data_IF_645777820174
#
_entry.id   IF_645777820174
#
_cell.length_a   1.000
_cell.length_b   1.000
_cell.length_c   1.000
_cell.angle_alpha   90.00
_cell.angle_beta   90.00
_cell.angle_gamma   90.00
#
_symmetry.space_group_name_H-M   'P 1'
#
loop_
_entity.id
_entity.type
_entity.pdbx_description
1 polymer ?
#
# COMPACT_ATOMS: atom_id res chain seq x y z
N UNK A 1 -4.67 27.34 -6.97
CA UNK A 1 -4.93 26.02 -6.12
C UNK A 1 -4.89 25.83 -4.52
N UNK A 2 -5.72 25.46 -3.83
CA UNK A 2 -5.03 25.80 -2.61
C UNK A 2 -3.79 25.36 -2.03
N UNK A 3 -2.83 26.11 -1.02
CA UNK A 3 -1.18 25.64 -1.03
C UNK A 3 -1.46 24.66 -0.43
N UNK A 4 -0.46 23.43 -0.41
CA UNK A 4 -0.11 22.35 0.43
C UNK A 4 1.22 22.38 0.59
N UNK A 5 1.80 21.73 2.09
CA UNK A 5 2.82 21.83 2.69
C UNK A 5 3.74 20.40 2.56
N UNK A 6 4.70 20.29 2.39
CA UNK A 6 5.50 18.76 2.32
C UNK A 6 6.48 18.83 2.89
N UNK A 7 6.60 17.49 3.60
CA UNK A 7 7.72 17.34 4.45
C UNK A 7 8.07 15.82 3.96
N UNK A 8 9.77 15.30 3.78
CA UNK A 8 9.99 13.99 4.30
C UNK A 8 10.83 13.94 5.38
N UNK A 9 10.53 12.42 5.32
CA UNK A 9 11.00 11.94 6.76
C UNK A 9 11.79 10.49 6.61
N UNK A 10 12.60 10.22 7.79
CA UNK A 10 13.01 8.67 7.30
C UNK A 10 12.87 8.09 9.31
N UNK A 11 11.82 7.16 9.15
CA UNK A 11 11.34 6.56 10.74
C UNK A 11 12.87 5.13 11.06
N UNK A 12 13.91 5.70 11.67
CA UNK A 12 14.85 4.82 11.88
C UNK A 12 14.57 3.54 11.90
N UNK A 13 15.65 2.36 11.90
CA UNK A 13 15.13 1.13 12.13
C UNK A 13 15.86 0.90 13.35
N UNK A 14 15.36 -0.29 13.91
CA UNK A 14 16.12 -0.73 15.11
C UNK A 14 17.67 -1.80 14.33
N UNK A 15 18.35 -2.41 15.22
CA UNK A 15 19.03 -3.97 14.57
C UNK A 15 18.59 -4.40 13.85
N UNK A 16 17.61 -4.37 14.33
CA UNK A 16 16.71 -5.69 13.34
C UNK A 16 15.86 -4.95 11.61
N UNK A 17 15.36 -4.17 12.12
CA UNK A 17 14.72 -3.55 10.96
C UNK A 17 15.01 -1.98 9.91
N UNK A 18 14.93 -2.02 8.72
CA UNK A 18 15.51 -1.15 7.80
C UNK A 18 14.40 0.05 8.41
N UNK A 19 14.98 1.08 7.52
CA UNK A 19 14.37 2.32 7.81
C UNK A 19 13.43 2.10 6.63
N UNK A 20 12.34 3.40 7.23
CA UNK A 20 11.17 3.63 6.20
C UNK A 20 11.20 5.43 5.95
N UNK A 21 11.16 5.05 4.72
CA UNK A 21 11.35 6.68 3.49
C UNK A 21 9.63 7.44 3.78
N UNK A 22 9.28 8.21 4.51
CA UNK A 22 8.12 8.86 4.65
C UNK A 22 8.10 10.00 4.11
N UNK A 23 7.28 10.61 2.66
CA UNK A 23 6.91 11.89 2.19
C UNK A 23 5.50 11.88 3.08
N UNK A 24 4.98 12.93 3.92
CA UNK A 24 3.62 13.87 4.09
C UNK A 24 3.30 14.74 3.40
N UNK A 25 2.40 15.03 3.02
CA UNK A 25 1.81 15.71 2.11
C UNK A 25 0.45 16.45 2.61
N UNK A 26 0.29 17.93 3.46
CA UNK A 26 -0.65 18.64 4.32
C UNK A 26 -1.47 19.37 3.78
N UNK A 27 -2.55 19.97 4.22
CA UNK A 27 -2.98 21.44 3.71
C UNK A 27 -2.24 22.30 4.24
N UNK A 28 -2.24 23.33 3.64
CA UNK A 28 -1.78 24.83 4.46
C UNK A 28 -2.28 25.25 5.26
N UNK A 29 -3.74 25.38 5.58
CA UNK A 29 -4.32 25.94 6.68
C UNK A 29 -5.24 24.31 6.87
N UNK A 30 -4.87 24.09 8.39
CA UNK A 30 -5.25 23.19 9.20
C UNK A 30 -6.33 23.09 9.78
N UNK A 31 -7.44 22.03 9.23
CA UNK A 31 -9.12 22.48 10.37
C UNK A 31 -9.14 20.85 10.93
N UNK A 32 -9.07 20.08 9.57
CA UNK A 32 -9.19 18.64 9.93
C UNK A 32 -8.11 17.72 10.05
N UNK A 33 -7.63 17.05 11.02
CA UNK A 33 -6.79 16.35 11.79
C UNK A 33 -6.53 14.89 11.05
N UNK A 34 -7.43 14.94 9.65
CA UNK A 34 -7.48 13.34 9.05
C UNK A 34 -6.21 13.09 8.22
N UNK A 35 -5.83 12.03 8.28
CA UNK A 35 -5.06 11.07 7.57
C UNK A 35 -5.16 10.05 7.19
N UNK A 36 -4.68 10.24 5.72
CA UNK A 36 -4.07 8.65 4.74
C UNK A 36 -2.73 8.32 5.16
N UNK A 37 -2.87 7.27 4.94
CA UNK A 37 -1.38 6.24 5.56
C UNK A 37 -1.40 5.77 4.13
N UNK A 38 -0.68 5.79 3.08
CA UNK A 38 -0.95 5.28 1.77
C UNK A 38 0.02 3.81 1.67
N UNK A 39 -0.08 2.94 1.48
CA UNK A 39 0.62 1.45 1.47
C UNK A 39 0.69 1.25 -0.54
N UNK A 40 2.20 0.90 -1.07
CA UNK A 40 1.99 0.80 -2.34
C UNK A 40 2.05 -0.24 -2.64
N UNK A 41 1.78 -1.14 -4.04
CA UNK A 41 2.05 -2.76 -4.07
C UNK A 41 3.34 -2.78 -4.27
N UNK A 42 3.37 -4.17 -4.83
CA UNK A 42 4.25 -5.12 -5.21
C UNK A 42 5.18 -4.69 -6.43
N UNK A 43 6.56 -4.11 -6.43
CA UNK A 43 7.54 -3.91 -7.33
C UNK A 43 6.94 -2.15 -7.55
N UNK A 44 6.29 -1.75 -6.21
CA UNK A 44 5.85 -0.45 -6.17
C UNK A 44 6.88 0.37 -5.23
N UNK A 45 6.76 1.60 -4.88
CA UNK A 45 7.17 2.99 -4.02
C UNK A 45 6.51 4.23 -3.92
N UNK A 46 6.84 4.59 -2.84
CA UNK A 46 5.97 6.32 -2.57
C UNK A 46 5.96 6.88 -4.20
N UNK A 47 7.19 6.86 -4.74
CA UNK A 47 6.95 8.00 -5.67
C UNK A 47 6.70 7.44 -7.16
N UNK A 48 6.03 6.19 -7.54
CA UNK A 48 5.82 5.70 -8.48
C UNK A 48 4.84 6.37 -9.12
N UNK A 49 4.20 6.45 -10.32
CA UNK A 49 3.13 6.50 -11.06
C UNK A 49 2.52 8.19 -10.73
N UNK A 50 1.32 8.49 -10.28
CA UNK A 50 0.78 9.43 -10.19
C UNK A 50 0.33 9.46 -8.57
N UNK A 51 1.30 8.78 -7.48
CA UNK A 51 1.10 9.30 -6.05
C UNK A 51 1.00 10.63 -5.51
N UNK A 52 2.55 10.76 -6.15
CA UNK A 52 2.29 12.52 -5.66
C UNK A 52 1.26 13.35 -6.16
N UNK A 53 0.80 13.54 -7.27
CA UNK A 53 -0.03 14.04 -7.96
C UNK A 53 -1.68 13.72 -6.70
N UNK A 54 -2.15 12.12 -6.67
CA UNK A 54 -3.01 12.23 -5.96
C UNK A 54 -2.68 12.42 -4.25
N UNK A 55 -1.68 12.11 -3.91
CA UNK A 55 -1.21 13.28 -2.14
C UNK A 55 -1.34 14.39 -2.46
N UNK A 56 -1.22 15.39 -3.44
CA UNK A 56 -1.51 16.50 -3.28
C UNK A 56 -3.01 17.38 -3.45
N UNK A 57 -3.70 16.35 -4.16
CA UNK A 57 -5.40 16.24 -4.51
C UNK A 57 -5.73 16.30 -3.15
N UNK A 58 -5.65 14.83 -2.45
CA UNK A 58 -6.14 14.37 -0.95
C UNK A 58 -6.10 15.94 -0.29
N UNK A 59 -4.52 16.67 -0.13
CA UNK A 59 -4.42 17.79 0.47
C UNK A 59 -5.19 19.03 0.57
N UNK A 60 -4.99 19.08 -1.24
CA UNK A 60 -5.96 20.51 -1.04
C UNK A 60 -7.64 20.16 -0.79
N UNK A 61 -8.18 19.18 -0.66
CA UNK A 61 -9.15 18.77 -0.40
C UNK A 61 -9.33 18.69 1.60
N UNK A 62 -8.47 19.19 2.27
CA UNK A 62 -8.59 19.69 3.47
C UNK A 62 -7.80 17.93 3.93
N UNK A 63 -7.52 16.62 3.78
CA UNK A 63 -6.82 15.23 3.82
C UNK A 63 -5.68 15.18 4.29
N UNK A 64 -4.68 15.23 5.37
CA UNK A 64 -3.41 14.84 4.79
C UNK A 64 -2.73 13.74 4.17
N UNK A 65 -2.00 13.31 3.69
CA UNK A 65 -1.47 12.31 2.83
C UNK A 65 0.27 11.73 3.05
N UNK A 66 0.34 10.51 3.72
CA UNK A 66 1.66 10.07 3.93
C UNK A 66 1.93 8.71 3.30
N UNK A 67 2.55 8.85 2.15
CA UNK A 67 2.84 7.84 1.46
C UNK A 67 4.39 7.38 2.53
N UNK A 68 4.93 6.20 1.91
CA UNK A 68 5.96 5.30 2.34
C UNK A 68 6.30 4.33 1.71
N UNK A 69 7.95 4.47 1.71
CA UNK A 69 8.40 3.00 1.14
C UNK A 69 8.21 1.72 2.31
N UNK A 70 7.86 0.79 2.17
CA UNK A 70 8.01 -0.26 2.46
C UNK A 70 9.68 -0.81 2.81
N UNK A 71 9.92 -1.10 4.08
CA UNK A 71 11.34 -0.73 4.76
C UNK A 71 12.35 -2.21 3.79
N UNK A 72 11.89 -3.22 3.16
CA UNK A 72 12.40 -3.97 2.29
C UNK A 72 11.72 -4.02 1.30
N UNK A 73 11.50 -2.78 0.83
CA UNK A 73 11.35 -2.74 -0.83
C UNK A 73 11.77 -2.75 -2.15
N UNK A 74 13.57 -2.08 -1.40
CA UNK A 74 14.66 -1.88 -2.36
C UNK A 74 15.09 -0.72 -2.50
N UNK A 75 14.18 0.07 -2.23
CA UNK A 75 14.86 1.56 -2.23
C UNK A 75 15.54 1.46 -1.06
N UNK A 76 16.25 2.80 -1.34
CA UNK A 76 17.42 3.07 -0.28
C UNK A 76 17.27 4.78 -0.18
N UNK A 77 17.80 5.75 1.26
CA UNK A 77 17.43 6.89 1.19
C UNK A 77 18.43 7.55 0.01
N UNK A 78 19.16 7.45 -0.54
CA UNK A 78 20.09 8.09 -1.62
C UNK A 78 19.06 7.60 -2.91
N UNK A 79 18.63 6.58 -2.98
CA UNK A 79 17.91 6.49 -3.73
C UNK A 79 16.54 5.50 -3.93
N UNK A 80 15.86 6.46 -3.42
CA UNK A 80 14.28 5.83 -3.09
C UNK A 80 13.52 5.42 -4.30
N UNK A 81 13.89 5.58 -5.56
CA UNK A 81 13.48 4.93 -6.45
C UNK A 81 13.94 3.82 -7.10
N UNK A 82 13.14 2.73 -7.72
CA UNK A 82 13.29 1.22 -8.06
C UNK A 82 14.08 0.81 -6.92
N UNK A 83 14.26 -0.45 -7.23
CA UNK A 83 15.00 -1.20 -6.48
C UNK A 83 17.00 -1.12 -6.34
N UNK A 84 17.42 -0.57 -5.87
CA UNK A 84 18.98 -0.33 -5.71
C UNK A 84 19.53 -1.21 -4.82
N UNK A 85 18.46 -1.70 -3.61
CA UNK A 85 18.54 -2.73 -2.44
C UNK A 85 18.40 -4.12 -2.73
N UNK A 86 19.21 -5.08 -4.25
CA UNK A 86 18.57 -6.12 -3.94
C UNK A 86 18.58 -7.07 -2.79
N UNK A 87 19.64 -6.82 -1.81
CA UNK A 87 19.61 -7.37 -0.11
C UNK A 87 18.26 -7.54 0.24
N UNK A 88 18.04 -6.29 0.28
CA UNK A 88 16.37 -5.98 1.35
C UNK A 88 15.26 -6.26 0.49
N UNK A 89 15.54 -6.33 -0.92
CA UNK A 89 14.40 -6.93 -1.61
C UNK A 89 14.23 -7.90 -1.21
N UNK A 90 15.26 -9.05 -1.21
CA UNK A 90 15.29 -10.15 -1.11
C UNK A 90 14.39 -10.87 -0.01
N UNK A 91 14.86 -10.00 1.15
CA UNK A 91 14.61 -10.31 2.51
C UNK A 91 13.28 -10.03 2.71
N UNK A 92 12.55 -9.38 2.26
CA UNK A 92 11.50 -8.93 2.25
C UNK A 92 10.81 -9.70 2.45
N UNK A 93 9.30 -9.64 3.49
CA UNK A 93 8.19 -10.47 3.29
C UNK A 93 6.45 -10.26 4.03
N UNK A 94 5.45 -10.57 3.59
CA UNK A 94 4.30 -9.85 4.02
C UNK A 94 4.28 -9.68 5.27
N UNK A 95 4.93 -10.17 6.75
CA UNK A 95 5.01 -9.76 8.37
C UNK A 95 5.71 -8.61 8.08
N UNK A 96 6.84 -8.47 7.44
CA UNK A 96 7.48 -7.60 7.57
C UNK A 96 6.40 -6.01 6.82
N UNK A 97 6.10 -6.25 5.78
CA UNK A 97 5.06 -5.17 5.10
C UNK A 97 4.12 -4.92 6.29
N UNK A 98 3.23 -5.82 6.79
CA UNK A 98 2.29 -5.26 7.86
C UNK A 98 2.98 -4.93 9.11
N UNK A 99 4.08 -5.37 9.52
CA UNK A 99 4.61 -4.17 10.97
C UNK A 99 5.26 -3.10 10.12
N UNK A 100 5.71 -2.42 9.14
CA UNK A 100 5.69 -1.12 8.37
C UNK A 100 4.66 -0.42 8.97
N UNK A 101 3.70 -0.60 8.37
CA UNK A 101 2.32 -0.25 8.61
C UNK A 101 2.22 0.16 9.76
N UNK A 102 2.17 -0.79 11.06
CA UNK A 102 2.47 -0.61 12.39
C UNK A 102 3.50 0.75 12.57
N UNK A 103 4.65 0.79 12.06
CA UNK A 103 5.51 1.30 12.83
C UNK A 103 5.16 2.90 12.42
N UNK A 104 4.41 2.94 10.86
CA UNK A 104 4.43 4.33 10.49
C UNK A 104 3.21 4.87 11.16
N UNK A 105 2.22 3.80 11.57
CA UNK A 105 1.18 4.29 12.89
C UNK A 105 1.63 4.91 13.50
N UNK A 106 2.24 4.14 14.72
CA UNK A 106 2.79 4.30 16.04
C UNK A 106 3.57 5.76 15.87
N UNK A 107 4.72 6.04 14.83
CA UNK A 107 5.82 6.45 14.69
C UNK A 107 5.14 8.26 14.26
N UNK A 108 3.22 8.44 13.36
CA UNK A 108 2.62 9.47 13.46
C UNK A 108 1.87 10.09 14.05
N UNK A 109 1.30 9.28 15.76
CA UNK A 109 0.68 9.31 16.61
C UNK A 109 1.55 10.29 17.47
N UNK A 110 3.03 9.23 17.78
CA UNK A 110 3.69 9.68 18.87
C UNK A 110 4.55 10.78 18.58
N UNK A 111 5.31 11.23 17.46
CA UNK A 111 6.06 12.14 16.96
C UNK A 111 5.26 13.32 16.34
N UNK A 112 4.48 13.11 15.76
CA UNK A 112 3.48 14.23 15.62
C UNK A 112 2.37 14.72 16.69
N UNK A 113 2.16 15.66 17.14
CA UNK A 113 1.27 15.86 17.70
C UNK A 113 0.12 16.52 17.52
N UNK A 114 -0.17 17.14 16.01
CA UNK A 114 -0.88 17.36 15.46
C UNK A 114 -1.79 16.14 15.00
N UNK A 115 -1.06 15.07 14.78
CA UNK A 115 -2.39 13.68 14.03
C UNK A 115 -2.52 13.02 15.63
N UNK A 116 -2.04 13.53 17.02
CA UNK A 116 -2.55 12.67 18.29
C UNK A 116 -3.87 12.06 18.31
N UNK A 117 -4.65 13.13 17.48
CA UNK A 117 -6.21 12.54 17.63
C UNK A 117 -7.02 12.73 16.22
N UNK A 118 -5.76 13.09 15.58
CA UNK A 118 -6.48 12.40 13.84
C UNK A 118 -7.22 10.85 13.79
N UNK A 119 -8.00 11.27 13.08
CA UNK A 119 -8.52 9.71 12.59
C UNK A 119 -7.29 9.46 11.02
N UNK A 120 -7.18 8.03 11.22
CA UNK A 120 -6.44 7.50 10.47
C UNK A 120 -7.26 6.66 9.46
N UNK A 121 -6.91 6.99 8.40
CA UNK A 121 -7.31 5.73 7.07
C UNK A 121 -6.00 5.05 6.60
N UNK A 122 -6.05 3.99 6.33
CA UNK A 122 -5.04 3.48 5.35
C UNK A 122 -5.58 3.29 3.81
N UNK A 123 -5.00 3.23 3.44
CA UNK A 123 -4.91 3.24 1.79
C UNK A 123 -4.21 2.63 0.90
N UNK A 124 -4.44 1.74 0.39
CA UNK A 124 -3.77 0.67 -0.45
C UNK A 124 -4.01 0.30 -2.09
N UNK A 125 -2.79 -0.20 -2.53
CA UNK A 125 -2.87 -0.31 -3.48
C UNK A 125 -2.21 -1.91 -3.99
N UNK A 126 -3.08 -2.79 -4.85
CA UNK A 126 -2.55 -4.08 -5.36
C UNK A 126 -2.15 -4.88 -4.48
N UNK A 127 -0.90 -5.43 -3.67
CA UNK A 127 -0.39 -6.20 -2.71
C UNK A 127 -0.45 -5.33 -0.97
N UNK A 128 -0.51 -4.45 -1.54
CA UNK A 128 -0.47 -2.96 -0.22
C UNK A 128 -2.33 -3.35 0.41
N UNK A 129 -2.76 -3.35 -0.25
CA UNK A 129 -4.54 -3.54 -0.16
C UNK A 129 -4.48 -4.07 0.90
N UNK A 130 -4.40 -5.44 0.26
CA UNK A 130 -4.10 -6.49 1.26
C UNK A 130 -2.81 -6.24 2.92
N UNK A 131 -1.79 -5.89 2.54
CA UNK A 131 -1.42 -5.31 3.77
C UNK A 131 -2.07 -3.97 5.00
N UNK A 132 -2.92 -3.60 3.91
CA UNK A 132 -3.64 -2.09 4.75
C UNK A 132 -5.05 -2.99 5.01
N UNK A 133 -5.49 -4.24 4.56
CA UNK A 133 -6.54 -4.97 5.23
C UNK A 133 -6.24 -5.69 7.30
N UNK A 134 -4.76 -5.98 6.69
CA UNK A 134 -3.76 -7.24 7.58
C UNK A 134 -3.73 -5.81 9.07
N UNK A 135 -3.25 -5.25 8.52
CA UNK A 135 -2.85 -4.19 9.63
C UNK A 135 -3.85 -3.62 10.73
N UNK A 136 -5.28 -2.97 9.60
CA UNK A 136 -6.51 -2.61 10.39
C UNK A 136 -7.15 -3.32 10.95
N UNK A 137 -6.64 -4.76 11.47
CA UNK A 137 -7.14 -5.93 12.84
C UNK A 137 -6.30 -5.80 13.83
N UNK A 138 -5.30 -5.26 13.14
CA UNK A 138 -4.58 -5.20 14.82
C UNK A 138 -4.67 -3.58 15.33
N UNK A 139 -4.82 -3.60 17.01
CA UNK A 139 -5.24 -2.50 17.50
C UNK A 139 -4.69 -1.12 16.91
N UNK A 140 -4.45 -0.51 16.11
CA UNK A 140 -4.41 0.61 15.45
C UNK A 140 -5.28 1.85 15.42
N UNK A 141 -6.38 1.39 16.06
CA UNK A 141 -7.05 2.38 15.41
C UNK A 141 -7.55 3.18 14.24
N UNK A 142 -7.69 2.29 13.39
CA UNK A 142 -8.09 2.67 12.00
C UNK A 142 -9.68 3.39 11.71
N UNK A 143 -9.62 4.39 11.30
CA UNK A 143 -11.36 4.44 11.04
C UNK A 143 -11.78 4.23 10.11
N UNK A 144 -11.22 3.81 9.01
CA UNK A 144 -11.44 3.44 7.39
C UNK A 144 -10.56 2.86 6.73
N UNK A 145 -11.37 1.90 6.08
CA UNK A 145 -9.90 1.48 4.70
C UNK A 145 -10.24 1.84 2.86
N UNK A 146 -9.53 2.28 2.62
CA UNK A 146 -9.74 2.47 1.19
C UNK A 146 -8.66 1.25 0.15
N UNK A 147 -9.06 0.58 -0.92
CA UNK A 147 -8.64 -0.62 -1.32
C UNK A 147 -8.27 -0.01 -2.95
N UNK A 148 -7.25 0.23 -3.25
CA UNK A 148 -7.49 0.02 -4.56
C UNK A 148 -6.70 -0.78 -5.52
N UNK A 149 -7.50 -1.59 -6.62
CA UNK A 149 -7.31 -2.77 -7.88
C UNK A 149 -6.97 -4.01 -6.14
N UNK A 150 -6.66 -3.76 -4.88
CA UNK A 150 -6.75 -4.56 -4.09
C UNK A 150 -6.57 -6.20 -3.93
N UNK A 151 -5.32 -7.16 -3.90
CA UNK A 151 -5.88 -8.20 -3.63
C UNK A 151 -6.34 -9.07 -2.37
N UNK A 152 -7.22 -10.19 -2.53
CA UNK A 152 -7.86 -10.96 -1.57
C UNK A 152 -7.29 -11.41 -0.68
N UNK A 153 -6.51 -12.31 -1.31
CA UNK A 153 -5.70 -13.37 -1.00
C UNK A 153 -3.91 -13.22 -1.01
N UNK A 154 -3.04 -13.79 -0.32
CA UNK A 154 -1.72 -14.11 -0.60
C UNK A 154 -1.35 -15.48 -1.26
N UNK A 155 -2.34 -16.64 -1.22
CA UNK A 155 -1.78 -17.87 -1.65
C UNK A 155 -1.90 -17.78 -3.21
N UNK A 156 -3.10 -17.36 -3.65
CA UNK A 156 -2.97 -17.55 -5.22
C UNK A 156 -1.67 -16.38 -5.70
N UNK A 157 -1.22 -15.80 -5.41
CA UNK A 157 -0.16 -15.11 -6.03
C UNK A 157 1.14 -15.68 -5.64
N UNK A 158 1.34 -16.62 -5.26
CA UNK A 158 2.32 -17.88 -5.19
C UNK A 158 2.49 -18.64 -6.72
N UNK A 159 3.80 -18.87 -6.85
CA UNK A 159 3.67 -19.97 -8.21
C UNK A 159 3.41 -21.74 -7.58
N UNK A 160 3.05 -22.35 -9.16
CA UNK A 160 2.89 -23.91 -8.78
C UNK A 160 3.57 -24.63 -7.83
N UNK A 161 3.32 -25.81 -7.19
CA UNK A 161 4.25 -26.43 -6.48
C UNK A 161 5.72 -26.70 -6.70
N UNK A 162 5.53 -27.23 -8.31
CA UNK A 162 6.95 -27.60 -8.83
C UNK A 162 7.77 -26.46 -8.56
N UNK A 163 7.29 -25.01 -8.89
CA UNK A 163 7.71 -23.74 -8.76
C UNK A 163 8.35 -23.59 -7.16
N UNK A 164 7.85 -24.13 -6.30
CA UNK A 164 7.90 -23.56 -4.97
C UNK A 164 9.07 -24.84 -5.00
N UNK A 165 9.10 -25.87 -5.34
CA UNK A 165 9.86 -26.78 -4.53
C UNK A 165 11.44 -26.60 -4.89
N UNK A 166 11.43 -25.89 -6.49
CA UNK A 166 12.51 -25.11 -6.95
C UNK A 166 13.42 -24.72 -6.62
N UNK A 167 12.15 -23.56 -6.00
CA UNK A 167 12.59 -22.23 -5.10
C UNK A 167 13.34 -22.60 -3.83
N UNK A 168 12.44 -23.63 -3.02
CA UNK A 168 13.14 -24.18 -1.84
C UNK A 168 14.77 -24.83 -2.16
N UNK A 169 14.70 -25.71 -3.11
CA UNK A 169 16.06 -25.62 -3.38
C UNK A 169 16.98 -24.89 -3.68
N UNK A 170 16.93 -24.21 -4.45
CA UNK A 170 17.73 -23.19 -5.18
C UNK A 170 17.88 -21.91 -3.93
N UNK A 171 17.17 -21.85 -2.87
CA UNK A 171 16.62 -21.25 -1.94
C UNK A 171 16.78 -19.59 -2.52
N UNK A 172 16.70 -19.15 -3.82
CA UNK A 172 16.14 -17.97 -4.11
C UNK A 172 15.69 -18.01 -5.59
N UNK A 173 14.56 -17.53 -5.73
CA UNK A 173 13.44 -17.18 -6.99
C UNK A 173 13.96 -15.63 -7.59
N UNK A 174 13.72 -15.60 -9.03
CA UNK A 174 14.23 -14.99 -9.44
C UNK A 174 13.14 -14.00 -10.53
N UNK A 175 12.41 -13.16 -10.29
CA UNK A 175 10.98 -11.99 -10.90
C UNK A 175 11.90 -10.98 -11.92
N UNK A 176 11.54 -10.72 -13.10
CA UNK A 176 12.06 -9.87 -14.26
C UNK A 176 10.89 -8.80 -13.92
N UNK A 177 11.73 -7.27 -13.72
CA UNK A 177 11.03 -6.16 -13.82
C UNK A 177 10.82 -5.89 -14.76
N UNK A 178 9.64 -5.91 -15.82
CA UNK A 178 9.52 -5.65 -17.14
C UNK A 178 10.17 -4.31 -17.41
N UNK A 179 9.90 -3.32 -16.68
CA UNK A 179 10.16 -1.79 -16.77
C UNK A 179 12.01 -1.69 -16.65
N UNK A 180 13.17 -2.12 -16.06
CA UNK A 180 13.97 -1.61 -15.86
C UNK A 180 14.29 -2.79 -16.24
N UNK A 181 14.08 -4.19 -16.66
CA UNK A 181 14.46 -5.29 -17.09
C UNK A 181 15.65 -6.46 -15.64
N UNK A 182 15.44 -5.20 -14.56
CA UNK A 182 16.05 -5.83 -13.45
C UNK A 182 15.63 -7.20 -12.44
N UNK A 183 16.55 -8.24 -12.58
CA UNK A 183 16.02 -9.51 -11.92
C UNK A 183 16.00 -9.30 -10.64
N UNK A 184 15.21 -9.18 -10.14
CA UNK A 184 14.81 -9.00 -8.66
C UNK A 184 14.32 -10.66 -7.68
N UNK A 185 15.70 -10.64 -6.60
CA UNK A 185 15.43 -11.93 -5.70
C UNK A 185 14.07 -11.72 -4.81
N UNK A 186 13.73 -13.27 -4.57
CA UNK A 186 12.96 -13.36 -3.48
C UNK A 186 13.52 -14.47 -2.82
N UNK A 187 14.30 -14.16 -2.10
CA UNK A 187 14.67 -16.03 -0.88
C UNK A 187 13.49 -16.38 -0.58
N UNK A 188 13.87 -17.92 -0.12
CA UNK A 188 12.61 -18.96 -0.13
C UNK A 188 11.79 -18.46 1.00
N UNK A 189 12.85 -17.81 2.47
CA UNK A 189 11.99 -17.42 3.23
C UNK A 189 10.66 -16.40 3.29
N UNK A 190 10.68 -16.06 1.95
CA UNK A 190 9.35 -15.09 1.87
C UNK A 190 7.97 -16.16 1.73
N UNK A 191 7.93 -17.51 1.05
CA UNK A 191 6.89 -17.86 0.75
C UNK A 191 7.01 -18.61 2.37
N UNK A 192 7.86 -19.49 2.84
CA UNK A 192 7.95 -20.16 4.13
C UNK A 192 7.70 -18.80 5.32
N UNK A 193 7.58 -17.85 5.37
CA UNK A 193 7.04 -16.88 5.95
C UNK A 193 5.60 -16.62 6.19
N UNK A 194 5.78 -16.67 4.95
CA UNK A 194 3.74 -16.65 4.33
C UNK A 194 3.01 -18.42 4.96
N UNK A 195 3.62 -19.26 4.85
CA UNK A 195 3.20 -20.55 5.46
C UNK A 195 3.15 -20.68 6.91
N UNK A 196 4.13 -20.14 7.72
CA UNK A 196 4.37 -20.38 9.35
C UNK A 196 3.39 -19.46 9.43
N UNK A 197 2.79 -18.02 8.75
CA UNK A 197 1.79 -17.35 9.29
C UNK A 197 0.60 -17.47 8.65
N UNK A 198 0.23 -17.89 7.64
CA UNK A 198 -0.65 -18.21 7.32
C UNK A 198 -2.59 -17.69 8.01
N UNK A 199 -2.75 -17.74 8.97
CA UNK A 199 -3.77 -18.02 9.67
C UNK A 199 -3.66 -16.26 10.20
N UNK A 200 -2.72 -15.32 10.58
CA UNK A 200 -2.32 -14.01 10.72
C UNK A 200 -2.38 -13.14 9.72
N UNK A 201 -1.84 -13.97 8.15
CA UNK A 201 -1.59 -13.02 6.68
C UNK A 201 -2.43 -13.45 6.20
N UNK A 202 -4.19 -13.57 6.79
CA UNK A 202 -5.51 -13.99 6.30
C UNK A 202 -6.19 -12.39 6.11
N UNK A 203 -6.53 -11.94 5.16
CA UNK A 203 -7.03 -10.93 4.26
C UNK A 203 -8.67 -10.90 5.08
N UNK A 204 -9.27 -12.50 4.56
CA UNK A 204 -10.79 -12.50 4.88
C UNK A 204 -11.03 -12.08 5.83
N UNK A 205 -10.45 -12.87 6.79
CA UNK A 205 -10.34 -13.12 8.59
C UNK A 205 -9.95 -11.72 8.87
N UNK A 206 -9.07 -10.86 8.96
CA UNK A 206 -8.87 -9.48 9.34
C UNK A 206 -10.17 -8.67 8.80
N UNK A 207 -10.39 -8.52 7.64
CA UNK A 207 -11.39 -7.53 6.88
C UNK A 207 -12.52 -8.08 7.44
N UNK A 208 -13.31 -9.27 8.02
CA UNK A 208 -14.45 -9.56 8.66
C UNK A 208 -14.05 -9.02 10.01
N UNK A 209 -13.02 -8.90 10.96
CA UNK A 209 -12.87 -8.13 12.20
C UNK A 209 -12.96 -6.34 12.24
N UNK A 210 -12.39 -6.49 10.81
CA UNK A 210 -12.48 -4.89 11.06
C UNK A 210 -14.02 -3.98 11.11
N UNK A 211 -13.82 -3.04 11.67
CA UNK A 211 -15.37 -2.96 12.14
C UNK A 211 -15.83 -1.14 10.92
N UNK A 212 -14.79 -0.77 10.84
CA UNK A 212 -14.64 0.15 10.03
C UNK A 212 -15.21 0.45 8.56
N UNK A 213 -15.29 1.32 8.01
CA UNK A 213 -15.94 1.50 6.70
C UNK A 213 -14.99 1.14 5.51
N UNK A 214 -15.02 0.83 4.53
CA UNK A 214 -14.23 0.14 3.91
C UNK A 214 -14.76 0.55 2.28
N UNK A 215 -14.09 1.32 1.53
CA UNK A 215 -14.23 1.39 -0.01
C UNK A 215 -13.35 0.47 -0.82
N UNK A 216 -14.39 -0.10 -1.79
CA UNK A 216 -13.10 -1.07 -2.76
C UNK A 216 -13.24 -0.40 -4.23
N UNK A 217 -12.00 0.09 -4.80
CA UNK A 217 -12.32 1.01 -5.98
C UNK A 217 -11.36 -0.43 -6.84
N UNK A 218 -11.93 -0.25 -8.09
CA UNK A 218 -11.56 -1.51 -8.89
C UNK A 218 -11.64 -1.76 -10.43
N UNK A 219 -10.67 -1.85 -11.40
CA UNK A 219 -10.78 -1.57 -12.59
C UNK A 219 -11.42 -2.90 -13.27
N UNK A 220 -12.60 -2.79 -14.30
CA UNK A 220 -13.47 -3.62 -14.78
C UNK A 220 -12.41 -4.85 -15.89
N UNK A 221 -10.61 -3.87 -15.76
CA UNK A 221 -9.93 -3.96 -17.18
C UNK A 221 -8.77 -4.82 -16.64
N UNK A 222 -9.02 -4.68 -15.27
CA UNK A 222 -7.65 -5.44 -14.48
C UNK A 222 -7.02 -6.86 -15.20
N UNK A 223 -5.67 -6.95 -15.53
CA UNK A 223 -5.19 -8.49 -15.81
C UNK A 223 -4.05 -8.35 -14.83
N UNK A 224 -4.07 -8.04 -13.73
CA UNK A 224 -2.84 -8.06 -12.50
C UNK A 224 -3.72 -8.58 -11.33
N UNK A 225 -4.78 -7.84 -11.11
CA UNK A 225 -5.50 -8.52 -10.33
C UNK A 225 -6.85 -8.55 -10.52
N UNK A 226 -7.94 -9.57 -10.84
CA UNK A 226 -8.61 -10.12 -10.86
C UNK A 226 -10.19 -9.43 -10.70
N UNK A 227 -11.08 -9.00 -11.12
CA UNK A 227 -12.27 -8.22 -10.50
C UNK A 227 -12.95 -9.00 -9.56
N UNK A 228 -13.27 -10.31 -9.09
CA UNK A 228 -13.39 -11.30 -8.22
C UNK A 228 -12.69 -10.91 -6.98
N UNK A 229 -11.43 -10.76 -6.88
CA UNK A 229 -11.00 -9.92 -5.84
C UNK A 229 -11.29 -8.96 -5.02
N UNK A 230 -11.80 -8.23 -5.81
CA UNK A 230 -13.39 -6.27 -5.18
C UNK A 230 -14.88 -7.27 -4.82
N UNK A 231 -15.16 -8.40 -5.58
CA UNK A 231 -16.20 -8.86 -4.89
C UNK A 231 -16.01 -9.71 -3.70
N UNK A 232 -14.87 -10.33 -3.75
CA UNK A 232 -14.44 -11.38 -2.29
C UNK A 232 -14.09 -10.27 -1.01
N UNK A 233 -13.96 -9.17 -1.20
CA UNK A 233 -13.38 -7.94 -0.83
C UNK A 233 -14.45 -7.48 0.40
N UNK A 234 -15.55 -7.03 -1.23
CA UNK A 234 -16.76 -5.92 -0.53
C UNK A 234 -17.81 -7.25 0.16
N UNK A 235 -17.89 -8.57 -0.14
CA UNK A 235 -18.52 -9.35 0.29
C UNK A 235 -18.05 -10.08 2.36
N UNK A 236 -16.70 -10.07 2.11
CA UNK A 236 -16.23 -9.58 3.88
C UNK A 236 -16.38 -8.20 4.75
N UNK A 237 -16.40 -7.02 4.02
CA UNK A 237 -16.40 -6.23 4.64
C UNK A 237 -17.77 -6.01 5.22
N UNK A 238 -17.53 -5.12 6.90
CA UNK A 238 -18.75 -5.35 7.79
C UNK A 238 -19.70 -4.26 7.05
N UNK A 239 -19.34 -2.68 7.05
CA UNK A 239 -19.72 -2.21 5.63
C UNK A 239 -18.36 -1.84 4.64
N UNK A 240 -18.92 -2.61 3.35
CA UNK A 240 -18.28 -2.32 1.95
C UNK A 240 -18.90 -1.48 1.02
N UNK A 241 -18.19 -0.93 0.58
CA UNK A 241 -18.91 -0.09 -0.65
C UNK A 241 -17.71 0.00 -1.67
N UNK A 242 -18.44 -0.66 -3.17
CA UNK A 242 -17.43 -1.43 -4.22
C UNK A 242 -18.22 0.25 -5.13
N UNK A 243 -16.48 0.53 -5.73
CA UNK A 243 -16.87 1.82 -6.70
C UNK A 243 -16.09 0.80 -8.31
N UNK A 244 -16.80 0.45 -9.22
CA UNK A 244 -16.29 -0.02 -10.05
C UNK A 244 -15.58 0.82 -11.36
N UNK A 245 -14.87 0.94 -11.94
CA UNK A 245 -14.61 1.64 -13.24
C UNK A 245 -14.49 0.29 -14.71
N UNK A 246 -14.37 1.02 -15.70
CA UNK A 246 -13.42 0.34 -17.01
C UNK A 246 -12.07 0.91 -17.03
N UNK A 247 -11.12 0.51 -16.68
CA UNK A 247 -10.18 0.99 -16.22
C UNK A 247 -9.22 -0.35 -16.13
N UNK A 248 -7.75 0.09 -16.21
CA UNK A 248 -7.05 -0.96 -15.92
C UNK A 248 -5.89 -0.99 -14.22
N UNK A 249 -5.23 -1.91 -13.58
CA UNK A 249 -5.26 -2.14 -12.87
C UNK A 249 -4.18 -0.92 -11.90
N UNK A 250 -3.70 -0.11 -12.85
CA UNK A 250 -3.56 1.44 -12.22
C UNK A 250 -3.93 3.02 -12.53
N UNK A 251 -5.69 2.24 -12.61
CA UNK A 251 -6.37 3.61 -12.92
C UNK A 251 -5.99 4.16 -14.02
N UNK A 252 -4.98 3.66 -14.88
CA UNK A 252 -4.42 4.84 -16.38
C UNK A 252 -3.44 5.40 -16.19
N UNK A 253 -2.78 5.15 -14.73
CA UNK A 253 -1.33 5.87 -14.27
C UNK A 253 -0.26 4.54 -14.70
N UNK A 254 1.09 5.19 -14.91
CA UNK A 254 1.94 4.46 -15.19
C UNK A 254 3.45 5.52 -14.75
N UNK A 255 4.29 4.26 -14.63
CA UNK A 255 5.84 4.79 -14.19
C UNK A 255 6.84 4.94 -15.09
N UNK A 256 7.67 6.09 -15.29
CA UNK A 256 7.56 7.32 -14.90
C UNK A 256 5.67 8.06 -15.50
N UNK A 257 5.85 8.63 -14.89
CA UNK A 257 4.37 10.13 -15.33
C UNK A 257 4.73 11.60 -15.09
N UNK A 258 4.82 12.18 -16.36
CA UNK A 258 5.84 12.96 -17.03
C UNK A 258 4.62 13.99 -17.47
N UNK A 259 3.10 14.06 -16.88
CA UNK A 259 2.36 14.81 -17.21
C UNK A 259 1.65 15.29 -15.67
N UNK A 260 1.07 16.41 -15.88
CA UNK A 260 0.76 17.49 -14.90
C UNK A 260 -0.57 17.25 -14.26
N UNK A 261 -1.66 16.34 -14.86
CA UNK A 261 -2.77 16.30 -14.16
C UNK A 261 -2.76 14.44 -14.36
N UNK A 262 -3.71 14.24 -13.17
CA UNK A 262 -4.07 13.08 -12.65
C UNK A 262 -4.83 12.03 -14.07
N UNK A 263 -4.67 10.98 -14.20
CA UNK A 263 -5.95 9.98 -15.41
C UNK A 263 -7.12 10.25 -14.80
N UNK A 264 -8.16 9.83 -15.75
CA UNK A 264 -9.34 10.39 -15.54
C UNK A 264 -9.96 9.57 -14.66
N UNK A 265 -9.77 8.03 -14.58
CA UNK A 265 -10.19 6.91 -13.68
C UNK A 265 -9.41 7.11 -12.39
N UNK A 266 -8.24 7.44 -11.61
CA UNK A 266 -7.90 8.03 -10.84
C UNK A 266 -8.54 8.95 -10.28
N UNK A 267 -8.69 10.14 -10.91
CA UNK A 267 -9.35 11.33 -10.53
C UNK A 267 -10.38 10.66 -10.31
N UNK A 268 -11.18 10.37 -10.44
CA UNK A 268 -12.70 9.57 -10.02
C UNK A 268 -12.66 8.98 -8.54
N UNK A 269 -11.88 8.07 -8.67
CA UNK A 269 -11.21 7.23 -7.86
C UNK A 269 -10.88 8.05 -6.29
N UNK A 270 -10.39 9.27 -6.62
CA UNK A 270 -10.08 9.70 -5.63
C UNK A 270 -11.25 11.27 -4.88
N UNK A 271 -11.94 11.42 -5.80
CA UNK A 271 -13.30 12.41 -6.03
C UNK A 271 -13.80 10.92 -4.76
N UNK A 272 -14.37 9.82 -5.46
CA UNK A 272 -15.01 9.18 -4.74
C UNK A 272 -14.40 9.08 -3.26
N UNK A 273 -13.11 8.24 -3.00
CA UNK A 273 -12.70 8.55 -1.56
C UNK A 273 -12.62 9.53 -1.03
N UNK A 274 -12.45 10.67 -1.27
CA UNK A 274 -12.87 11.97 -0.49
C UNK A 274 -14.42 12.00 0.39
N UNK A 275 -15.06 12.01 -0.86
CA UNK A 275 -17.13 11.98 -0.63
C UNK A 275 -16.64 10.55 0.59
N UNK A 276 -16.44 9.56 0.89
CA UNK A 276 -16.56 8.66 1.14
C UNK A 276 -16.01 9.00 2.84
N UNK A 277 -15.05 9.49 3.00
CA UNK A 277 -13.89 9.76 4.37
C UNK A 277 -15.16 11.47 4.59
N UNK A 278 -15.85 12.13 4.15
CA UNK A 278 -16.68 12.70 4.78
C UNK A 278 -17.89 12.42 5.24
#
# INVERSE_FOLDING_TARGET
MPKTTKEKFVIQGTAYEKPILCDLTKPFQHHDKNLIIFCHGYKGFKDWGCWNLMADKFAQNGISFLKFNFSHNGGTINNPIDFPDLKAFSENNYSIEVNDVTRVVSYVKNEFTYFSNAKIYLMGHSRGGGIACIASSRDLHIESLILLASVSDYKSRFPEQCEIDKWKENGVRYVENKRTKQKLPHLYQFYQNYVDNESILNIESSLKKFSGKTLICHGTMDLAVDFQNALNLCSWSNIGCLFKLRTNHTFGSKHPWNENHIPTALDQIIEKSISFLS
#
